data_IF_827752474869
#
_entry.id   IF_827752474869
#
_cell.length_a   1.000
_cell.length_b   1.000
_cell.length_c   1.000
_cell.angle_alpha   90.00
_cell.angle_beta   90.00
_cell.angle_gamma   90.00
#
_symmetry.space_group_name_H-M   'P 1'
#
loop_
_entity.id
_entity.type
_entity.pdbx_description
1 polymer ?
#
# COMPACT_ATOMS: atom_id res chain seq x y z
N UNK A 1 1.55 32.15 -19.88
CA UNK A 1 1.53 30.95 -18.48
C UNK A 1 0.86 30.78 -17.97
N UNK A 2 0.22 29.71 -18.10
CA UNK A 2 -1.45 29.06 -16.96
C UNK A 2 -0.80 29.60 -15.70
N UNK A 3 -1.51 30.30 -15.00
CA UNK A 3 -1.47 29.88 -13.32
C UNK A 3 -1.62 28.64 -13.13
N UNK A 4 -1.16 28.27 -11.95
CA UNK A 4 -1.63 26.83 -11.29
C UNK A 4 -2.31 27.09 -10.22
N UNK A 5 -3.30 26.05 -10.99
CA UNK A 5 -4.91 25.76 -9.98
C UNK A 5 -5.04 26.09 -8.53
N UNK A 6 -5.25 26.96 -7.67
CA UNK A 6 -5.29 26.50 -5.75
C UNK A 6 -5.49 25.39 -5.90
N UNK A 7 -6.32 24.56 -6.45
CA UNK A 7 -6.34 23.41 -6.02
C UNK A 7 -5.48 22.72 -5.98
N UNK A 8 -4.41 22.50 -7.12
CA UNK A 8 -3.37 21.64 -7.68
C UNK A 8 -2.23 22.23 -6.55
N UNK A 9 -1.96 23.36 -6.29
CA UNK A 9 -1.33 23.62 -4.72
C UNK A 9 -1.45 22.70 -3.44
N UNK A 10 -3.40 22.72 -3.26
CA UNK A 10 -3.47 22.68 -1.51
C UNK A 10 -3.52 21.08 -2.09
N UNK A 11 -3.30 20.40 -3.29
CA UNK A 11 -3.30 19.06 -3.15
C UNK A 11 -1.82 18.42 -2.98
N UNK A 12 -0.87 18.88 -3.59
CA UNK A 12 0.55 18.87 -3.10
C UNK A 12 0.71 18.86 -2.21
N UNK A 13 0.49 19.93 -1.43
CA UNK A 13 0.52 20.24 0.11
C UNK A 13 0.13 19.30 0.98
N UNK A 14 -1.22 18.90 0.33
CA UNK A 14 -1.67 17.72 1.44
C UNK A 14 -0.91 16.19 1.56
N UNK A 15 -0.63 15.66 -0.62
CA UNK A 15 0.05 14.78 -0.38
C UNK A 15 1.98 15.29 0.41
N UNK A 16 2.16 16.09 0.65
CA UNK A 16 3.40 16.05 1.04
C UNK A 16 3.30 16.21 2.59
N UNK A 17 2.15 16.74 3.56
CA UNK A 17 1.92 16.45 4.73
C UNK A 17 1.32 15.03 5.18
N UNK A 18 0.94 13.83 3.75
CA UNK A 18 0.23 12.94 4.23
C UNK A 18 1.80 11.94 4.09
N UNK A 19 2.96 12.26 3.08
CA UNK A 19 4.01 11.58 3.02
C UNK A 19 4.86 11.80 4.60
N UNK A 20 5.51 13.04 5.02
CA UNK A 20 5.65 13.62 6.30
C UNK A 20 5.49 12.74 7.62
N UNK A 21 3.94 13.15 7.82
CA UNK A 21 3.29 12.09 8.45
C UNK A 21 3.53 10.33 8.33
N UNK A 22 3.16 10.08 7.47
CA UNK A 22 3.86 8.64 7.33
C UNK A 22 4.99 8.14 7.33
N UNK A 23 6.07 8.94 6.85
CA UNK A 23 7.75 8.93 7.17
C UNK A 23 7.65 8.52 8.57
N UNK A 24 7.31 9.68 9.27
CA UNK A 24 7.50 9.55 10.84
C UNK A 24 6.63 8.83 11.44
N UNK A 25 5.57 8.27 11.25
CA UNK A 25 5.18 7.17 12.09
C UNK A 25 5.97 5.83 12.03
N UNK A 26 6.86 5.13 11.02
CA UNK A 26 7.88 4.11 11.12
C UNK A 26 9.04 4.62 12.35
N UNK A 27 9.43 5.53 12.23
CA UNK A 27 10.72 5.92 13.29
C UNK A 27 9.90 5.83 14.92
N UNK A 28 8.94 6.25 14.79
CA UNK A 28 7.94 6.67 16.56
C UNK A 28 7.57 5.40 16.84
N UNK A 29 6.51 4.67 15.72
CA UNK A 29 6.34 3.41 16.16
C UNK A 29 7.56 2.02 16.54
N UNK A 30 8.79 2.47 16.03
CA UNK A 30 9.77 1.73 15.93
C UNK A 30 10.25 1.90 17.53
N UNK A 31 10.04 3.12 18.36
CA UNK A 31 10.35 3.53 19.78
C UNK A 31 9.63 2.62 20.62
N UNK A 32 8.26 2.11 20.08
CA UNK A 32 7.67 1.29 20.70
C UNK A 32 7.80 -0.28 20.49
N UNK A 33 8.44 -0.57 19.58
CA UNK A 33 8.95 -2.10 19.19
C UNK A 33 9.91 -2.33 20.55
N UNK A 34 9.14 -3.54 21.06
CA UNK A 34 9.92 -4.04 22.04
C UNK A 34 9.54 -3.88 23.10
N UNK A 35 8.70 -2.83 23.57
CA UNK A 35 7.63 -2.79 24.82
C UNK A 35 6.13 -3.06 24.41
N UNK A 36 5.85 -3.23 23.47
CA UNK A 36 4.84 -3.83 23.15
C UNK A 36 4.50 -4.73 22.03
N UNK A 37 3.89 -5.91 21.66
CA UNK A 37 3.77 -6.85 20.69
C UNK A 37 3.69 -6.52 19.22
N UNK A 38 4.18 -6.29 18.55
CA UNK A 38 4.25 -6.05 17.08
C UNK A 38 2.69 -5.88 16.04
N UNK A 39 2.05 -6.82 16.63
CA UNK A 39 0.44 -7.16 15.64
C UNK A 39 -0.09 -5.91 16.66
N UNK A 40 0.03 -5.73 18.12
CA UNK A 40 -0.72 -4.86 18.75
C UNK A 40 -0.90 -3.31 18.54
N UNK A 41 0.90 -3.20 18.43
CA UNK A 41 1.01 -1.80 18.05
C UNK A 41 0.56 -1.10 16.95
N UNK A 42 0.52 -2.90 15.83
CA UNK A 42 -0.28 -2.54 14.76
C UNK A 42 -1.57 -2.07 14.65
N UNK A 43 -2.30 -3.15 15.87
CA UNK A 43 -3.96 -2.72 16.28
C UNK A 43 -3.93 -1.21 17.02
N UNK A 44 -3.10 -0.71 17.46
CA UNK A 44 -3.52 0.76 18.13
C UNK A 44 -3.19 1.39 16.93
N UNK A 45 -2.52 1.50 16.02
CA UNK A 45 -2.27 2.56 14.82
C UNK A 45 -3.48 2.82 14.22
N UNK A 46 -3.92 1.31 13.72
CA UNK A 46 -5.38 1.26 13.43
C UNK A 46 -6.48 1.72 13.68
N UNK A 47 -6.66 1.60 15.08
CA UNK A 47 -7.58 2.21 16.04
C UNK A 47 -7.83 3.44 16.29
N UNK A 48 -6.13 4.37 16.19
CA UNK A 48 -5.94 5.78 16.55
C UNK A 48 -6.49 6.38 15.30
N UNK A 49 -5.75 5.70 13.86
CA UNK A 49 -6.40 5.83 12.44
C UNK A 49 -8.19 5.99 12.62
N UNK A 50 -8.92 5.32 12.73
CA UNK A 50 -10.14 5.14 12.88
C UNK A 50 -10.92 6.24 13.77
N UNK A 51 -10.60 6.79 14.61
CA UNK A 51 -10.69 6.94 15.96
C UNK A 51 -10.36 8.77 15.38
N UNK A 52 -9.19 9.16 15.13
CA UNK A 52 -8.38 10.09 13.90
C UNK A 52 -10.08 10.33 12.60
N UNK A 53 -10.02 9.65 12.00
CA UNK A 53 -11.15 9.96 11.07
C UNK A 53 -12.61 10.25 11.61
N UNK A 54 -12.79 9.53 12.40
CA UNK A 54 -14.26 9.70 13.24
C UNK A 54 -14.45 10.94 13.48
N UNK A 55 -13.27 11.52 14.63
CA UNK A 55 -13.46 12.55 14.66
C UNK A 55 -13.28 14.13 13.55
N UNK A 56 -12.75 13.61 12.79
CA UNK A 56 -12.33 14.62 11.56
C UNK A 56 -13.87 14.68 10.61
N UNK A 57 -14.90 13.50 10.59
CA UNK A 57 -16.11 13.61 10.13
C UNK A 57 -16.57 14.31 10.80
N UNK A 58 -16.97 13.90 12.14
CA UNK A 58 -17.72 14.80 13.24
C UNK A 58 -17.28 16.51 13.63
N UNK A 59 -16.83 16.77 13.25
CA UNK A 59 -16.11 18.11 13.23
C UNK A 59 -16.08 18.57 11.81
N UNK A 60 -16.28 18.11 10.43
CA UNK A 60 -17.24 18.19 9.48
C UNK A 60 -18.74 18.83 9.51
N UNK A 61 -19.06 17.52 10.10
CA UNK A 61 -20.06 17.82 9.98
C UNK A 61 -21.26 18.95 11.08
N UNK A 62 -20.46 18.81 12.41
CA UNK A 62 -20.61 19.87 12.54
C UNK A 62 -20.31 22.22 12.66
N UNK A 63 -19.78 21.67 11.60
CA UNK A 63 -19.23 22.96 10.75
C UNK A 63 -20.07 23.10 9.51
N UNK A 64 -21.11 22.22 9.18
CA UNK A 64 -21.76 22.58 8.14
C UNK A 64 -21.55 22.21 7.37
N UNK A 65 -20.63 21.61 6.97
CA UNK A 65 -19.81 21.38 5.58
C UNK A 65 -20.48 20.36 4.68
N UNK A 66 -20.72 20.64 3.54
CA UNK A 66 -20.97 19.51 2.40
C UNK A 66 -20.07 18.51 2.35
N UNK A 67 -20.47 16.93 2.31
CA UNK A 67 -19.70 15.83 2.10
C UNK A 67 -19.69 16.46 0.86
N UNK A 68 -17.69 16.49 0.67
CA UNK A 68 -17.49 16.59 -0.45
C UNK A 68 -16.93 14.96 -1.59
N UNK A 69 -17.09 14.35 -0.40
CA UNK A 69 -17.29 12.80 -0.69
C UNK A 69 -18.54 11.68 -0.96
N UNK A 70 -19.08 10.96 -1.77
CA UNK A 70 -20.37 10.04 -1.56
C UNK A 70 -20.48 9.35 -0.51
N UNK A 71 -21.51 9.23 0.16
CA UNK A 71 -21.93 8.61 1.21
C UNK A 71 -21.70 7.30 0.81
N UNK A 72 -20.87 6.29 2.05
CA UNK A 72 -20.74 4.88 1.86
C UNK A 72 -22.13 3.76 2.03
N UNK A 73 -22.48 3.79 0.71
CA UNK A 73 -23.65 2.62 0.56
C UNK A 73 -23.57 1.42 1.10
N UNK A 74 -24.33 0.57 1.31
CA UNK A 74 -24.21 -0.56 1.97
C UNK A 74 -23.80 -1.74 0.73
N UNK A 75 -23.61 -1.03 -0.42
CA UNK A 75 -23.52 -2.13 -1.70
C UNK A 75 -21.35 -1.65 -1.62
N UNK A 76 -21.17 -0.81 -1.16
CA UNK A 76 -19.79 -0.61 -0.80
C UNK A 76 -19.28 -1.34 0.36
N UNK A 77 -19.97 -2.03 0.75
CA UNK A 77 -19.41 -2.85 2.39
C UNK A 77 -18.74 -3.97 2.04
N UNK A 78 -18.90 -4.36 0.95
CA UNK A 78 -18.25 -5.99 0.42
C UNK A 78 -17.21 -5.70 0.00
N UNK A 79 -16.83 -4.22 -0.86
CA UNK A 79 -15.49 -4.07 -1.47
C UNK A 79 -14.63 -3.31 -0.33
N UNK A 80 -15.44 -2.60 0.39
CA UNK A 80 -14.64 -2.30 1.83
C UNK A 80 -13.88 -3.42 2.58
N UNK A 81 -14.79 -4.51 2.77
CA UNK A 81 -14.43 -5.62 3.35
C UNK A 81 -13.02 -6.48 2.31
N UNK A 82 -13.16 -6.51 0.89
CA UNK A 82 -12.16 -7.14 0.43
C UNK A 82 -10.98 -6.51 0.30
N UNK A 83 -11.07 -5.04 0.08
CA UNK A 83 -9.56 -4.16 0.48
C UNK A 83 -8.90 -4.30 2.10
N UNK A 84 -9.57 -4.45 2.71
CA UNK A 84 -9.62 -4.50 4.42
C UNK A 84 -8.99 -6.26 4.68
N UNK A 85 -9.45 -6.81 3.91
CA UNK A 85 -9.02 -8.44 4.08
C UNK A 85 -7.83 -9.02 3.49
N UNK A 86 -7.47 -8.31 1.99
CA UNK A 86 -6.66 -8.40 1.10
C UNK A 86 -5.40 -7.48 1.61
N UNK A 87 -5.76 -6.22 2.04
CA UNK A 87 -4.33 -5.44 1.81
C UNK A 87 -4.22 -4.96 3.17
N UNK A 88 -5.27 -5.68 4.47
CA UNK A 88 -4.79 -5.12 5.56
C UNK A 88 -4.84 -6.73 6.35
N UNK A 89 -5.29 -7.33 6.15
CA UNK A 89 -4.75 -8.47 6.76
C UNK A 89 -4.06 -9.84 6.27
N UNK A 90 -4.07 -10.03 4.75
CA UNK A 90 -3.33 -10.81 4.23
C UNK A 90 -2.22 -10.63 3.73
N UNK A 91 -1.87 -9.21 3.19
CA UNK A 91 -0.81 -8.80 2.47
C UNK A 91 0.30 -8.59 3.88
N UNK A 92 0.21 -8.15 5.57
CA UNK A 92 0.79 -8.39 6.11
C UNK A 92 1.11 -9.33 6.49
N UNK A 93 0.37 -10.74 6.60
CA UNK A 93 0.66 -11.83 6.92
C UNK A 93 1.90 -12.84 6.19
N UNK A 94 1.30 -12.90 4.80
CA UNK A 94 2.56 -12.85 3.78
C UNK A 94 3.99 -12.25 3.67
N UNK A 95 3.73 -10.83 3.73
CA UNK A 95 4.79 -10.37 4.04
C UNK A 95 5.91 -10.73 5.09
N UNK A 96 5.33 -10.82 6.31
CA UNK A 96 6.27 -11.08 7.60
C UNK A 96 6.60 -12.51 7.50
N UNK A 97 5.91 -13.65 6.67
CA UNK A 97 6.19 -15.07 6.53
C UNK A 97 7.62 -15.06 5.24
N UNK A 98 7.35 -13.83 4.24
CA UNK A 98 8.15 -14.10 3.53
C UNK A 98 9.54 -13.54 4.05
N UNK A 99 9.60 -12.43 4.72
CA UNK A 99 10.58 -11.45 5.24
C UNK A 99 11.10 -12.79 6.34
N UNK A 100 10.73 -13.77 7.10
CA UNK A 100 11.59 -14.74 7.79
C UNK A 100 12.41 -15.77 7.02
N UNK A 101 12.13 -15.78 5.95
CA UNK A 101 12.80 -16.49 4.87
C UNK A 101 13.58 -15.71 3.58
N UNK A 102 13.64 -14.41 3.63
CA UNK A 102 14.46 -13.66 2.51
C UNK A 102 14.76 -12.32 2.81
N UNK A 103 16.18 -11.89 2.76
CA UNK A 103 17.01 -10.89 2.91
C UNK A 103 16.30 -9.68 2.76
N UNK A 104 16.26 -8.81 3.30
CA UNK A 104 15.66 -7.16 3.62
C UNK A 104 15.86 -6.65 2.17
N UNK A 105 17.51 -7.02 1.67
CA UNK A 105 17.36 -6.02 0.12
C UNK A 105 16.59 -6.58 -0.76
N UNK A 106 16.49 -7.82 -0.94
CA UNK A 106 15.42 -9.06 -1.70
C UNK A 106 14.45 -8.58 -1.66
N UNK A 107 13.61 -8.58 -0.43
CA UNK A 107 12.47 -8.68 -0.39
C UNK A 107 11.75 -6.66 -0.40
N UNK A 108 12.74 -5.78 -0.23
CA UNK A 108 12.37 -4.46 -0.68
C UNK A 108 12.10 -4.11 -2.19
N UNK A 109 12.92 -4.93 -2.59
CA UNK A 109 12.98 -5.01 -4.58
C UNK A 109 11.75 -5.70 -4.86
N UNK A 110 11.31 -6.70 -4.30
CA UNK A 110 9.68 -8.07 -4.66
C UNK A 110 8.64 -6.54 -4.25
N UNK A 111 9.23 -5.75 -3.40
CA UNK A 111 8.14 -5.25 -2.93
C UNK A 111 7.72 -3.95 -3.84
N UNK A 112 8.56 -3.62 -4.78
CA UNK A 112 8.25 -2.74 -6.36
C UNK A 112 7.38 -3.47 -7.22
N UNK A 113 7.34 -5.08 -7.02
CA UNK A 113 6.43 -5.80 -7.62
C UNK A 113 4.81 -5.04 -7.40
N UNK A 114 4.16 -4.32 -6.63
CA UNK A 114 3.41 -4.39 -6.12
C UNK A 114 2.89 -3.03 -6.89
N UNK A 115 3.61 -1.81 -7.48
CA UNK A 115 3.09 -1.15 -8.63
C UNK A 115 2.72 -1.58 -9.90
N UNK A 116 3.73 -2.43 -10.30
CA UNK A 116 3.36 -3.24 -11.60
C UNK A 116 1.92 -3.94 -11.47
N UNK A 117 1.76 -5.20 -10.48
CA UNK A 117 0.53 -5.82 -10.40
C UNK A 117 -0.50 -4.78 -10.42
N UNK A 118 -0.72 -3.81 -9.68
CA UNK A 118 -1.90 -2.57 -9.91
C UNK A 118 -2.18 -2.40 -11.01
N UNK A 119 -1.11 -2.08 -11.62
CA UNK A 119 -1.29 -1.52 -13.17
C UNK A 119 -1.60 -2.15 -14.00
N UNK A 120 -1.12 -3.58 -13.58
CA UNK A 120 -1.49 -4.74 -14.62
C UNK A 120 -2.70 -4.79 -14.67
N UNK A 121 -3.61 -5.15 -13.49
CA UNK A 121 -4.78 -5.35 -12.57
C UNK A 121 -5.75 -3.88 -13.41
N UNK A 122 -5.37 -3.09 -13.66
CA UNK A 122 -5.68 -1.69 -13.84
C UNK A 122 -6.05 -1.92 -15.43
N UNK A 123 -4.98 -2.13 -16.37
CA UNK A 123 -4.95 -2.24 -17.43
C UNK A 123 -5.96 -4.04 -17.95
N UNK A 124 -5.99 -5.22 -17.08
CA UNK A 124 -6.63 -5.86 -17.62
C UNK A 124 -8.21 -5.97 -17.43
N UNK A 125 -8.50 -5.54 -16.13
CA UNK A 125 -9.88 -5.61 -15.51
C UNK A 125 -10.74 -4.74 -15.75
N UNK A 126 -9.80 -3.27 -15.58
CA UNK A 126 -10.93 -2.10 -15.60
C UNK A 126 -10.65 -1.79 -17.38
N UNK A 127 -9.67 -2.18 -18.02
CA UNK A 127 -9.00 -1.58 -19.48
C UNK A 127 -8.92 -0.23 -19.67
N UNK A 128 -8.00 -0.05 -18.79
CA UNK A 128 -6.96 1.67 -18.60
C UNK A 128 -5.70 1.50 -19.23
N UNK A 129 -5.37 2.31 -20.46
CA UNK A 129 -4.98 2.83 -20.95
C UNK A 129 -3.52 2.65 -21.15
N UNK A 130 -2.81 1.81 -20.93
CA UNK A 130 -1.05 2.23 -21.04
C UNK A 130 -0.31 2.19 -21.65
N UNK A 131 0.42 3.79 -21.82
CA UNK A 131 1.06 3.90 -22.73
C UNK A 131 2.37 3.02 -22.86
N UNK A 132 3.32 3.31 -23.66
CA UNK A 132 4.66 3.08 -23.73
C UNK A 132 6.15 3.05 -22.72
N UNK A 133 5.84 4.28 -22.12
CA UNK A 133 6.30 4.92 -20.69
C UNK A 133 6.05 3.99 -19.08
N UNK A 134 4.92 3.74 -18.99
CA UNK A 134 4.49 3.23 -18.30
C UNK A 134 4.94 1.50 -18.33
N UNK A 135 4.30 1.32 -20.11
CA UNK A 135 4.76 -0.95 -20.02
C UNK A 135 6.10 -0.98 -19.61
N UNK A 136 7.37 -0.08 -20.29
CA UNK A 136 8.96 0.19 -20.09
C UNK A 136 9.59 0.14 -18.49
N UNK A 137 8.31 0.87 -17.83
CA UNK A 137 8.44 0.96 -16.12
C UNK A 137 8.64 -0.01 -15.74
N UNK A 138 7.58 -1.01 -16.25
CA UNK A 138 6.95 -2.14 -15.70
C UNK A 138 7.93 -3.13 -15.97
N UNK A 139 8.30 -3.46 -16.86
CA UNK A 139 9.61 -4.24 -17.55
C UNK A 139 10.94 -3.70 -16.75
N UNK A 140 11.29 -3.02 -16.56
CA UNK A 140 11.93 -2.18 -15.27
C UNK A 140 12.51 -3.27 -14.26
N UNK A 141 11.18 -2.32 -13.85
CA UNK A 141 11.13 -3.23 -12.37
C UNK A 141 10.97 -4.77 -12.07
N UNK A 142 10.40 -5.18 -12.88
CA UNK A 142 10.33 -6.53 -12.79
C UNK A 142 11.94 -7.11 -13.68
N UNK A 143 12.61 -7.02 -14.35
CA UNK A 143 13.61 -7.04 -14.43
C UNK A 143 14.47 -7.03 -13.55
N UNK A 144 14.83 -6.12 -13.18
CA UNK A 144 15.38 -5.33 -11.38
C UNK A 144 14.98 -6.29 -10.34
N UNK A 145 13.74 -6.89 -9.95
CA UNK A 145 13.79 -8.00 -8.80
C UNK A 145 14.40 -8.92 -9.56
N UNK A 146 13.91 -9.93 -10.70
CA UNK A 146 14.18 -11.07 -11.51
C UNK A 146 15.77 -10.93 -10.92
N UNK A 147 16.61 -10.12 -12.08
CA UNK A 147 18.32 -10.23 -11.58
C UNK A 147 18.47 -9.88 -10.42
N UNK A 148 18.23 -9.45 -9.09
CA UNK A 148 18.67 -9.63 -8.17
C UNK A 148 17.75 -10.83 -7.26
N UNK A 149 16.71 -11.33 -7.39
CA UNK A 149 16.46 -12.52 -6.84
C UNK A 149 17.15 -13.35 -6.97
N UNK A 150 17.95 -13.64 -8.36
CA UNK A 150 18.84 -14.22 -8.55
C UNK A 150 20.22 -14.43 -8.18
N UNK A 151 20.41 -13.73 -6.73
CA UNK A 151 21.34 -14.10 -6.07
C UNK A 151 21.64 -15.28 -5.88
N UNK A 152 22.49 -16.30 -6.29
CA UNK A 152 23.68 -17.26 -5.86
C UNK A 152 23.27 -18.24 -4.59
N UNK A 153 22.25 -18.41 -4.43
CA UNK A 153 22.08 -19.43 -2.98
C UNK A 153 21.83 -20.91 -3.85
N UNK A 154 22.68 -21.58 -4.45
CA UNK A 154 23.02 -23.22 -4.46
C UNK A 154 21.95 -23.97 -4.27
N UNK A 155 20.77 -23.39 -3.81
CA UNK A 155 19.74 -24.40 -3.49
C UNK A 155 18.41 -24.47 -4.56
N UNK A 156 18.38 -26.02 -4.77
CA UNK A 156 17.45 -26.13 -5.92
C UNK A 156 15.92 -26.06 -5.19
N UNK A 157 15.65 -25.10 -4.21
CA UNK A 157 14.65 -25.22 -3.00
C UNK A 157 14.03 -23.93 -4.09
N UNK A 158 12.14 -24.31 -3.72
CA UNK A 158 11.53 -23.21 -4.44
C UNK A 158 11.47 -22.03 -3.21
N UNK A 159 12.02 -21.09 -3.45
CA UNK A 159 11.75 -19.71 -3.28
C UNK A 159 10.41 -18.99 -2.44
N UNK A 160 9.75 -20.40 -1.99
CA UNK A 160 8.69 -19.66 -1.03
C UNK A 160 8.83 -17.92 -0.12
N UNK A 161 9.73 -17.66 0.25
CA UNK A 161 10.11 -16.61 0.56
C UNK A 161 9.84 -15.66 -0.08
N UNK A 162 10.36 -15.64 -1.64
CA UNK A 162 9.97 -14.41 -2.54
C UNK A 162 8.50 -14.55 -3.00
N UNK A 163 7.75 -15.80 -2.97
CA UNK A 163 6.50 -16.54 -3.26
C UNK A 163 5.42 -15.45 -2.51
N UNK A 164 5.91 -15.57 -0.90
CA UNK A 164 5.16 -14.89 -0.16
C UNK A 164 4.76 -13.50 -0.35
N UNK A 165 6.31 -12.49 -0.72
CA UNK A 165 6.21 -11.05 -0.63
C UNK A 165 5.42 -11.06 -2.02
N UNK A 166 5.89 -11.52 -3.12
CA UNK A 166 4.64 -11.75 -4.49
C UNK A 166 3.48 -11.72 -4.29
N UNK A 167 2.60 -12.60 -3.37
CA UNK A 167 1.50 -12.88 -2.99
C UNK A 167 1.16 -11.46 -1.89
N UNK A 168 2.19 -10.96 -0.83
CA UNK A 168 1.43 -9.87 -0.79
C UNK A 168 1.34 -8.65 -1.54
N UNK A 169 2.27 -8.24 -2.83
CA UNK A 169 1.87 -7.49 -3.55
C UNK A 169 0.75 -7.87 -3.89
N UNK A 170 0.64 -8.79 -4.63
CA UNK A 170 -1.06 -9.59 -5.51
C UNK A 170 -1.92 -8.86 -4.02
N UNK A 171 -1.85 -9.13 -2.74
CA UNK A 171 -3.02 -8.67 -2.27
C UNK A 171 -2.87 -7.09 -2.18
N UNK A 172 -2.36 -6.23 -1.84
CA UNK A 172 -1.99 -4.77 -2.14
C UNK A 172 -2.87 -4.41 -3.29
N UNK A 173 -2.14 -4.76 -4.39
CA UNK A 173 -2.46 -4.32 -5.80
C UNK A 173 -3.89 -4.67 -5.97
N UNK A 174 -4.62 -5.80 -5.44
CA UNK A 174 -5.86 -6.12 -5.25
C UNK A 174 -6.30 -5.06 -4.19
N UNK A 175 -6.51 -4.62 -3.21
CA UNK A 175 -6.88 -3.86 -2.24
C UNK A 175 -6.60 -2.30 -3.16
N UNK A 176 -5.73 -1.84 -4.01
CA UNK A 176 -5.47 -0.89 -4.36
C UNK A 176 -6.68 -0.27 -5.55
N UNK A 177 -6.84 -1.99 -6.03
CA UNK A 177 -8.38 -1.39 -7.42
C UNK A 177 -9.76 -2.29 -6.95
N UNK A 178 -9.50 -2.62 -5.96
CA UNK A 178 -11.33 -2.55 -5.49
C UNK A 178 -11.72 -1.33 -5.00
#
# INVERSE_FOLDING_TARGET
MKQPNSDQTRSILQALAAAVLFGLSTPLAKLLIGTIPPLLLAGLLYAGSGIGLSLWILLRKVRHQAPTEAPLIRRDVPWLAGAVLAGGVLGPILLMVGLTRTPASTASLLLNLEGVLTAVIAWVVFRENVDRRVFLGMLAIIAGSVLLSWQRQTNTDIPWGALAITGACLCWAIDNNL
#
